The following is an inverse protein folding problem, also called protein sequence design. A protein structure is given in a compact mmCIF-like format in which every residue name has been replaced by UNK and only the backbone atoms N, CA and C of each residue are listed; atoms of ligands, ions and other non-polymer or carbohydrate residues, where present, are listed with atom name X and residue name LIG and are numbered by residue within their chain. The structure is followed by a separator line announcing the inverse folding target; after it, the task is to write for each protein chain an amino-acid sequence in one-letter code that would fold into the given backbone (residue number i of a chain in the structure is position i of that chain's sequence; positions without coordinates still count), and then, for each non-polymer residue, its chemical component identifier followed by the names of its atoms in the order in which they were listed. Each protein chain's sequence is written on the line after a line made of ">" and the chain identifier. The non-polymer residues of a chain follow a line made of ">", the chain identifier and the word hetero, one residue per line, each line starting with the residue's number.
data_IF_435853214120
#
_entry.id   IF_435853214120
#
_cell.length_a   1.000
_cell.length_b   1.000
_cell.length_c   1.000
_cell.angle_alpha   90.00
_cell.angle_beta   90.00
_cell.angle_gamma   90.00
#
_symmetry.space_group_name_H-M   'P 1'
#
loop_
_entity.id
_entity.type
_entity.pdbx_description
1 polymer ?
#
# COMPACT_ATOMS: atom_id res chain seq x y z
N UNK A 1 39.59 29.40 89.86
CA UNK A 1 38.78 30.02 90.44
C UNK A 1 37.90 30.99 90.02
N UNK A 2 36.58 30.53 90.71
CA UNK A 2 35.41 31.59 89.87
C UNK A 2 35.04 31.38 88.56
N UNK A 3 33.73 30.88 88.15
CA UNK A 3 32.30 31.18 88.89
C UNK A 3 31.40 30.22 87.55
N UNK A 4 30.31 30.12 87.82
CA UNK A 4 29.27 29.27 86.93
C UNK A 4 28.14 29.65 86.17
N UNK A 5 27.62 28.87 85.85
CA UNK A 5 26.13 28.70 85.88
C UNK A 5 25.28 28.02 84.23
N UNK A 6 24.83 26.86 84.62
CA UNK A 6 23.56 26.64 83.83
C UNK A 6 23.28 27.40 82.52
N UNK A 7 22.44 26.46 81.46
CA UNK A 7 21.20 25.72 81.58
C UNK A 7 21.43 24.39 80.11
N UNK A 8 21.12 23.64 80.48
CA UNK A 8 19.55 22.67 79.79
C UNK A 8 19.42 23.49 78.20
N UNK A 9 19.24 22.48 77.34
CA UNK A 9 18.20 21.64 76.68
C UNK A 9 18.52 20.70 76.18
N UNK A 10 18.37 19.27 75.60
CA UNK A 10 18.03 18.20 75.17
C UNK A 10 17.44 18.69 73.46
N UNK A 11 18.30 18.33 72.59
CA UNK A 11 18.05 18.22 71.16
C UNK A 11 17.29 16.82 70.62
N UNK A 12 15.93 17.22 70.36
CA UNK A 12 15.74 15.54 69.10
C UNK A 12 15.84 15.61 68.40
N UNK A 13 16.24 14.81 67.73
CA UNK A 13 16.60 14.78 66.31
C UNK A 13 15.25 14.02 65.57
N UNK A 14 15.28 14.70 64.59
CA UNK A 14 14.05 14.65 63.82
C UNK A 14 14.67 13.88 62.32
N UNK A 15 14.06 12.60 62.26
CA UNK A 15 14.43 11.66 60.86
C UNK A 15 13.41 12.53 60.20
N UNK A 16 13.59 12.99 58.72
CA UNK A 16 13.32 13.60 57.55
C UNK A 16 13.92 12.67 56.28
N UNK A 17 12.17 11.43 56.34
CA UNK A 17 11.94 10.36 55.18
C UNK A 17 11.65 10.75 53.87
N UNK A 18 12.38 11.49 53.45
CA UNK A 18 12.25 11.86 51.99
C UNK A 18 11.80 10.64 51.12
N UNK A 19 10.40 10.45 51.04
CA UNK A 19 9.43 9.59 49.88
C UNK A 19 9.73 10.18 48.59
N UNK A 20 10.67 9.95 47.94
CA UNK A 20 11.20 10.25 46.30
C UNK A 20 9.96 9.90 45.35
N UNK A 21 9.26 10.88 44.47
CA UNK A 21 8.17 10.82 44.15
C UNK A 21 9.05 10.32 42.59
N UNK A 22 9.07 9.44 41.95
CA UNK A 22 9.54 8.83 40.58
C UNK A 22 8.60 9.22 39.97
N UNK A 23 8.28 10.41 39.35
CA UNK A 23 7.70 11.05 37.90
C UNK A 23 7.67 9.90 36.94
N UNK A 24 6.73 8.56 36.43
CA UNK A 24 7.04 8.06 35.12
C UNK A 24 6.94 9.13 34.27
N UNK A 25 7.74 9.34 33.26
CA UNK A 25 7.61 10.14 32.16
C UNK A 25 6.68 9.27 31.61
N UNK A 26 5.16 9.19 31.35
CA UNK A 26 4.57 8.61 30.17
C UNK A 26 5.13 9.16 28.64
N UNK A 27 5.41 8.20 28.09
CA UNK A 27 6.14 8.41 26.75
C UNK A 27 4.97 8.85 26.15
N UNK A 28 4.72 10.20 25.87
CA UNK A 28 3.28 10.50 24.90
C UNK A 28 4.16 9.53 23.62
N UNK A 29 3.00 8.18 23.46
CA UNK A 29 2.82 7.60 22.02
C UNK A 29 2.21 8.60 21.22
N UNK A 30 2.96 9.37 20.41
CA UNK A 30 2.41 9.84 18.92
C UNK A 30 1.10 8.79 18.39
N UNK A 31 -0.01 9.48 18.11
CA UNK A 31 -1.05 8.84 17.40
C UNK A 31 -0.78 8.40 16.55
N UNK A 32 -0.62 7.22 15.91
CA UNK A 32 -0.72 7.11 14.61
C UNK A 32 -1.27 8.06 13.78
N UNK A 33 -0.23 8.28 12.72
CA UNK A 33 -0.59 8.97 11.55
C UNK A 33 -1.85 8.45 10.97
N UNK A 34 -3.21 9.00 10.51
CA UNK A 34 -3.77 7.88 9.37
C UNK A 34 -3.10 8.48 8.27
N UNK A 35 -4.06 7.17 7.09
CA UNK A 35 -3.50 7.34 5.73
C UNK A 35 -4.19 8.27 5.22
N UNK A 36 -3.23 9.94 4.96
CA UNK A 36 -3.41 10.79 4.56
C UNK A 36 -3.01 10.92 3.27
N UNK A 37 -3.89 11.01 2.19
CA UNK A 37 -3.30 11.09 0.97
C UNK A 37 -3.84 12.47 0.17
N UNK A 38 -4.58 13.95 1.14
CA UNK A 38 -4.70 14.93 0.58
C UNK A 38 -3.68 15.73 0.06
N UNK A 39 -2.74 15.37 0.64
CA UNK A 39 -0.99 15.55 -0.17
C UNK A 39 -1.04 15.18 -1.45
N UNK A 40 -0.89 14.26 -1.50
CA UNK A 40 -0.57 13.41 -3.11
C UNK A 40 -1.95 13.32 -3.71
N UNK A 41 -3.09 13.79 -3.35
CA UNK A 41 -4.05 14.25 -4.67
C UNK A 41 -3.84 15.25 -5.37
N UNK A 42 -3.07 16.15 -4.47
CA UNK A 42 -2.96 17.28 -5.54
C UNK A 42 -1.28 17.84 -5.24
N UNK A 43 -0.63 16.95 -6.08
CA UNK A 43 1.11 17.08 -5.78
C UNK A 43 1.12 18.72 -6.79
N UNK A 44 2.18 19.07 -6.68
CA UNK A 44 2.10 20.61 -7.17
C UNK A 44 2.56 20.05 -8.90
N UNK A 45 2.82 21.37 -9.75
CA UNK A 45 2.71 21.27 -11.07
C UNK A 45 4.21 20.49 -11.13
N UNK A 46 3.99 19.40 -11.64
CA UNK A 46 5.77 18.57 -12.27
C UNK A 46 6.26 18.77 -13.39
N UNK A 47 7.60 19.82 -13.41
CA UNK A 47 8.56 19.60 -15.01
C UNK A 47 9.17 18.68 -15.42
N UNK A 48 8.67 18.10 -16.26
CA UNK A 48 9.38 17.07 -17.25
C UNK A 48 10.34 17.61 -17.43
N UNK A 49 11.74 16.24 -17.34
CA UNK A 49 13.62 16.67 -17.86
C UNK A 49 13.36 16.32 -19.37
N UNK A 50 14.26 17.20 -19.80
CA UNK A 50 14.46 17.42 -21.17
C UNK A 50 15.09 16.40 -21.68
N UNK A 51 14.06 15.45 -22.95
CA UNK A 51 13.91 14.29 -23.78
C UNK A 51 15.50 13.92 -24.50
N UNK A 52 15.96 13.08 -24.04
CA UNK A 52 17.15 12.46 -24.72
C UNK A 52 16.75 11.87 -25.56
N UNK A 53 17.55 11.33 -26.49
CA UNK A 53 17.97 9.85 -27.83
C UNK A 53 17.73 8.83 -26.57
N UNK A 54 16.67 7.74 -26.71
CA UNK A 54 16.91 6.04 -26.89
C UNK A 54 18.41 6.00 -27.23
N UNK A 55 18.88 5.53 -26.44
CA UNK A 55 20.41 4.46 -26.21
C UNK A 55 20.34 3.13 -27.51
N UNK A 56 19.59 2.31 -27.40
CA UNK A 56 18.84 1.62 -28.42
C UNK A 56 18.24 1.95 -29.85
N UNK A 57 18.66 1.79 -30.73
CA UNK A 57 18.00 2.31 -31.98
C UNK A 57 16.35 1.56 -32.55
N UNK A 58 16.14 0.54 -31.89
CA UNK A 58 14.89 -0.22 -31.63
C UNK A 58 14.20 0.31 -30.95
N UNK A 59 14.54 0.92 -29.46
CA UNK A 59 13.29 1.24 -28.74
C UNK A 59 13.13 2.51 -29.00
N UNK A 60 13.56 3.03 -30.26
CA UNK A 60 12.36 4.62 -30.87
C UNK A 60 11.61 3.76 -31.57
N UNK A 61 11.12 2.47 -32.03
CA UNK A 61 10.33 1.69 -32.70
C UNK A 61 9.25 1.52 -32.03
N UNK A 62 9.89 0.91 -30.78
CA UNK A 62 8.96 0.03 -29.84
C UNK A 62 8.29 1.28 -28.73
N UNK A 63 8.52 2.15 -28.86
CA UNK A 63 8.08 3.71 -28.27
C UNK A 63 6.73 4.77 -29.39
N UNK A 64 6.68 4.33 -30.42
CA UNK A 64 5.67 4.22 -31.08
C UNK A 64 4.42 3.83 -30.81
N UNK A 65 4.32 2.98 -29.11
CA UNK A 65 3.52 2.05 -29.08
C UNK A 65 2.73 2.45 -27.37
N UNK A 66 2.01 1.51 -27.11
CA UNK A 66 1.44 2.27 -26.02
C UNK A 66 1.89 1.80 -24.69
N UNK A 67 2.52 2.43 -23.73
CA UNK A 67 3.11 2.35 -22.73
C UNK A 67 2.30 1.79 -21.32
N UNK A 68 3.25 0.46 -20.65
CA UNK A 68 2.38 -0.30 -19.62
C UNK A 68 2.99 0.03 -18.43
N UNK A 69 4.05 1.07 -18.36
CA UNK A 69 4.62 1.10 -17.38
C UNK A 69 4.16 1.28 -15.92
N UNK A 70 4.61 0.31 -15.38
CA UNK A 70 4.11 0.66 -13.58
C UNK A 70 5.22 0.75 -12.51
N UNK A 71 4.54 1.06 -11.63
CA UNK A 71 5.47 1.56 -10.36
C UNK A 71 4.71 0.60 -9.55
N UNK A 72 5.86 -0.45 -8.89
CA UNK A 72 5.18 -1.36 -7.60
C UNK A 72 5.17 -0.31 -6.13
N UNK A 73 3.95 -0.56 -5.59
CA UNK A 73 3.76 -0.18 -4.41
C UNK A 73 4.28 -0.76 -3.32
N UNK A 74 4.68 -0.16 -2.08
CA UNK A 74 5.53 0.00 -1.45
C UNK A 74 4.92 -0.14 -0.17
N UNK A 75 4.76 -0.98 0.88
CA UNK A 75 4.18 -0.15 2.47
C UNK A 75 5.41 -0.52 3.21
N UNK A 76 6.38 0.33 3.85
CA UNK A 76 7.46 0.31 4.54
C UNK A 76 7.36 0.41 5.69
N UNK A 77 7.86 0.23 7.04
CA UNK A 77 7.75 0.77 8.31
C UNK A 77 8.77 2.15 8.08
N UNK A 78 7.72 2.53 9.30
CA UNK A 78 8.51 4.54 9.63
C UNK A 78 9.82 3.93 10.30
N UNK A 79 10.95 4.86 9.23
CA UNK A 79 12.64 4.78 9.82
C UNK A 79 13.60 3.71 9.02
N UNK A 80 12.79 2.96 8.11
CA UNK A 80 13.50 1.69 7.70
C UNK A 80 13.55 2.42 6.28
N UNK A 81 14.88 1.85 5.60
CA UNK A 81 15.20 2.58 4.30
C UNK A 81 14.17 1.44 3.62
N UNK A 82 14.48 1.76 1.96
CA UNK A 82 13.88 0.84 1.25
C UNK A 82 13.95 0.38 -0.42
N UNK A 83 13.71 0.00 -1.19
CA UNK A 83 13.54 -0.45 -2.49
C UNK A 83 12.71 -0.85 -3.62
N UNK A 84 12.37 0.63 -4.34
CA UNK A 84 11.14 0.65 -5.13
C UNK A 84 11.44 0.04 -6.44
N UNK A 85 10.56 -0.85 -6.55
CA UNK A 85 10.57 -1.52 -8.30
C UNK A 85 9.37 -0.90 -9.22
N UNK A 86 10.14 -0.10 -10.51
CA UNK A 86 9.78 -0.09 -11.69
C UNK A 86 9.78 -0.85 -12.63
N UNK A 87 8.58 -0.72 -13.48
CA UNK A 87 8.74 -1.78 -14.60
C UNK A 87 8.34 -1.25 -16.11
N UNK A 88 8.79 -1.20 -17.24
CA UNK A 88 9.00 -0.44 -18.31
C UNK A 88 8.82 -1.46 -19.57
N UNK A 89 7.36 -1.29 -20.29
CA UNK A 89 7.57 -1.79 -21.94
C UNK A 89 6.38 -1.04 -22.38
N UNK A 90 5.99 -1.40 -23.63
CA UNK A 90 4.85 -0.94 -24.61
C UNK A 90 4.69 -1.85 -25.28
N UNK A 91 3.41 -1.77 -25.84
CA UNK A 91 2.70 -2.57 -26.39
C UNK A 91 1.44 -3.12 -25.73
N UNK A 92 0.47 -3.36 -26.68
CA UNK A 92 -0.85 -3.72 -26.05
C UNK A 92 -0.74 -5.30 -26.09
N UNK A 93 -0.54 -5.84 -27.34
CA UNK A 93 -0.37 -7.32 -27.09
C UNK A 93 1.10 -8.11 -26.58
N UNK A 94 2.37 -7.35 -27.18
CA UNK A 94 3.48 -8.44 -26.47
C UNK A 94 3.66 -7.48 -25.54
N UNK A 95 3.85 -6.51 -24.87
CA UNK A 95 4.39 -6.02 -23.61
C UNK A 95 5.55 -5.97 -23.42
N UNK A 96 6.42 -5.43 -24.94
CA UNK A 96 8.14 -5.24 -24.95
C UNK A 96 8.63 -4.87 -24.18
N UNK A 97 9.62 -5.21 -23.18
CA UNK A 97 10.21 -4.73 -22.20
C UNK A 97 11.10 -3.51 -22.80
N UNK A 98 11.17 -2.10 -22.14
CA UNK A 98 11.83 -1.10 -22.82
C UNK A 98 13.37 -1.87 -21.90
N UNK A 99 14.30 -1.94 -22.68
CA UNK A 99 15.54 -2.60 -22.58
C UNK A 99 16.31 -1.62 -22.86
N UNK A 100 17.49 -1.49 -21.23
CA UNK A 100 18.68 -0.88 -21.26
C UNK A 100 18.47 1.24 -21.40
N UNK A 101 17.63 1.24 -21.30
CA UNK A 101 17.00 2.75 -21.33
C UNK A 101 16.96 3.99 -19.98
N UNK A 102 17.49 4.65 -19.90
CA UNK A 102 17.11 5.99 -19.01
C UNK A 102 15.98 6.12 -18.19
N UNK A 103 15.56 6.41 -17.05
CA UNK A 103 14.80 6.37 -15.97
C UNK A 103 14.92 7.63 -15.36
N UNK A 104 14.67 8.41 -15.07
CA UNK A 104 14.28 9.82 -13.97
C UNK A 104 13.90 9.38 -13.13
N UNK A 105 13.46 9.36 -11.56
CA UNK A 105 13.35 9.17 -10.58
C UNK A 105 13.25 10.43 -9.94
N UNK A 106 11.43 11.12 -9.26
CA UNK A 106 11.27 11.92 -8.51
C UNK A 106 10.11 11.51 -7.19
N UNK A 107 10.65 12.42 -6.64
CA UNK A 107 9.77 12.14 -5.04
C UNK A 107 8.86 13.15 -4.82
N UNK A 108 7.70 12.54 -4.25
CA UNK A 108 7.06 14.25 -3.60
C UNK A 108 5.90 13.59 -2.47
N UNK A 109 5.80 14.36 -1.67
CA UNK A 109 5.26 13.64 -0.01
C UNK A 109 5.35 14.43 1.23
N UNK A 110 4.92 14.29 2.43
CA UNK A 110 5.19 15.06 3.28
C UNK A 110 6.39 16.15 3.84
N UNK A 111 6.23 17.11 3.47
CA UNK A 111 7.16 18.43 3.96
C UNK A 111 8.35 18.48 2.78
N UNK A 112 8.10 17.67 1.71
CA UNK A 112 8.76 18.22 0.56
C UNK A 112 8.70 19.77 -0.24
N UNK A 113 7.16 20.14 -0.30
CA UNK A 113 6.96 21.21 -0.53
C UNK A 113 6.92 21.31 -2.18
N UNK A 114 7.99 20.24 -2.77
CA UNK A 114 8.06 20.30 -3.99
C UNK A 114 8.69 19.17 -4.47
N UNK A 115 8.73 18.33 -5.94
CA UNK A 115 9.08 17.15 -6.54
C UNK A 115 10.54 17.41 -6.42
N UNK A 116 11.37 16.41 -5.87
CA UNK A 116 12.61 16.18 -5.70
C UNK A 116 13.09 15.17 -6.46
N UNK A 117 14.12 15.48 -7.58
CA UNK A 117 15.02 14.58 -7.74
C UNK A 117 15.80 13.86 -6.65
N UNK A 118 15.79 11.97 -7.20
CA UNK A 118 16.27 11.22 -6.34
C UNK A 118 16.97 10.37 -6.85
N UNK A 119 16.91 10.29 -8.32
CA UNK A 119 17.75 9.47 -9.52
C UNK A 119 17.90 9.17 -10.58
N UNK A 120 18.71 8.47 -11.16
CA UNK A 120 18.68 8.11 -12.95
C UNK A 120 18.91 6.59 -12.79
N UNK A 121 18.19 6.03 -13.30
CA UNK A 121 18.32 4.08 -13.29
C UNK A 121 18.00 4.09 -14.83
N UNK A 122 18.92 2.99 -15.04
CA UNK A 122 18.89 2.08 -16.45
C UNK A 122 18.02 0.43 -16.14
N UNK A 123 17.19 0.66 -17.17
CA UNK A 123 16.43 -0.27 -17.37
C UNK A 123 17.25 -1.31 -17.22
N UNK A 124 17.20 -2.79 -16.78
CA UNK A 124 17.74 -4.20 -17.28
C UNK A 124 17.33 -4.81 -18.27
N UNK A 125 17.61 -6.08 -18.32
CA UNK A 125 17.10 -7.05 -19.84
C UNK A 125 15.61 -7.38 -19.70
N UNK A 126 15.27 -6.78 -18.39
CA UNK A 126 13.56 -7.12 -17.85
C UNK A 126 12.79 -5.82 -18.15
N UNK A 127 12.84 -5.07 -18.38
CA UNK A 127 12.55 -3.65 -18.49
C UNK A 127 12.50 -2.98 -16.97
N UNK A 128 13.14 -3.69 -16.14
CA UNK A 128 13.08 -3.14 -14.48
C UNK A 128 14.35 -1.78 -14.20
N UNK A 129 13.65 -0.92 -13.30
CA UNK A 129 14.52 -0.51 -12.40
C UNK A 129 14.59 -0.92 -10.99
N UNK A 130 15.21 -0.52 -10.10
CA UNK A 130 15.42 -0.26 -8.95
C UNK A 130 15.65 0.97 -7.99
N UNK A 131 14.46 1.79 -7.12
CA UNK A 131 15.12 3.15 -6.65
C UNK A 131 15.55 2.84 -5.03
N UNK A 132 16.38 2.91 -4.63
CA UNK A 132 16.63 2.82 -3.64
C UNK A 132 16.27 4.00 -2.72
N UNK A 133 15.55 4.19 -1.87
CA UNK A 133 14.75 5.07 -1.22
C UNK A 133 15.62 4.96 0.54
N UNK A 134 15.82 6.45 1.09
CA UNK A 134 16.47 6.77 2.29
C UNK A 134 15.33 6.18 3.27
N UNK A 135 15.56 5.92 4.73
CA UNK A 135 14.53 6.35 5.79
C UNK A 135 13.63 7.36 5.55
N UNK A 136 12.57 6.94 5.36
CA UNK A 136 11.50 8.26 5.09
C UNK A 136 10.46 8.33 6.91
N UNK A 137 10.00 9.62 6.69
CA UNK A 137 9.22 9.53 8.10
C UNK A 137 7.58 9.14 7.37
N UNK A 138 6.48 9.22 8.89
CA UNK A 138 5.43 8.05 8.59
C UNK A 138 4.62 9.10 7.30
N UNK A 139 4.01 8.24 6.30
CA UNK A 139 3.44 9.34 5.47
C UNK A 139 3.01 8.39 4.17
N UNK A 140 2.12 9.31 3.46
CA UNK A 140 2.46 8.58 1.72
C UNK A 140 3.18 9.61 1.01
N UNK A 141 3.94 8.53 0.04
CA UNK A 141 5.13 9.33 -0.73
C UNK A 141 4.28 9.35 -2.40
N UNK A 142 4.61 9.56 -3.06
CA UNK A 142 4.30 9.45 -4.87
C UNK A 142 6.05 9.32 -5.56
N UNK A 143 6.28 8.42 -5.68
CA UNK A 143 7.70 8.35 -6.96
C UNK A 143 7.29 8.00 -8.09
N UNK A 144 7.27 9.50 -9.10
CA UNK A 144 7.75 9.59 -10.66
C UNK A 144 8.61 8.79 -11.14
N UNK A 145 8.21 8.14 -11.99
CA UNK A 145 9.20 7.65 -13.04
C UNK A 145 9.29 7.93 -14.46
N UNK A 146 10.16 8.70 -14.94
CA UNK A 146 10.05 8.94 -16.50
C UNK A 146 10.95 8.86 -17.21
N UNK A 147 10.96 8.05 -18.19
CA UNK A 147 11.37 7.22 -19.40
C UNK A 147 11.91 8.51 -19.83
N UNK A 148 13.30 8.84 -20.32
CA UNK A 148 13.79 10.06 -20.52
C UNK A 148 13.62 9.95 -22.63
N UNK A 149 13.26 8.88 -23.27
CA UNK A 149 13.66 9.26 -24.71
C UNK A 149 12.26 9.36 -25.40
N UNK A 150 11.06 9.19 -24.70
CA UNK A 150 10.05 9.99 -24.79
C UNK A 150 9.06 10.72 -23.89
N UNK A 151 9.42 10.67 -22.82
CA UNK A 151 8.52 11.44 -21.37
C UNK A 151 7.46 10.44 -20.99
N UNK A 152 7.37 9.40 -21.21
CA UNK A 152 6.32 8.51 -21.13
C UNK A 152 6.40 7.96 -19.35
N UNK A 153 5.63 8.54 -18.80
CA UNK A 153 5.81 8.29 -17.25
C UNK A 153 5.00 7.05 -16.25
N UNK A 154 5.63 6.92 -15.12
CA UNK A 154 4.38 6.17 -13.93
C UNK A 154 4.93 6.46 -12.98
N UNK A 155 3.81 6.37 -12.07
CA UNK A 155 3.69 6.96 -10.78
C UNK A 155 3.99 5.49 -9.85
N UNK A 156 4.57 5.01 -8.40
CA UNK A 156 4.88 4.10 -7.44
C UNK A 156 4.32 4.93 -6.03
N UNK A 157 3.43 4.24 -5.20
CA UNK A 157 3.05 5.04 -4.25
C UNK A 157 4.01 4.05 -2.66
N UNK A 158 4.47 5.31 -2.24
CA UNK A 158 5.35 4.46 -1.21
C UNK A 158 4.37 4.58 0.31
N UNK A 159 4.11 4.27 0.69
CA UNK A 159 3.21 4.15 2.42
C UNK A 159 3.93 3.47 2.95
N UNK A 160 4.04 4.77 4.05
CA UNK A 160 5.43 4.83 5.04
C UNK A 160 4.31 4.46 6.23
N UNK A 161 4.65 3.41 7.24
CA UNK A 161 3.38 3.43 8.30
C UNK A 161 4.33 3.12 9.55
N UNK A 162 3.69 3.55 11.04
CA UNK A 162 4.00 3.08 12.35
C UNK A 162 3.89 1.07 12.37
N UNK A 163 5.00 0.72 13.00
CA UNK A 163 4.14 -0.57 13.31
C UNK A 163 2.84 -0.68 14.03
N UNK A 164 1.62 -1.94 13.44
CA UNK A 164 1.02 -2.18 13.95
C UNK A 164 -0.12 -1.78 13.25
N UNK A 165 -0.07 -0.77 12.43
CA UNK A 165 -1.02 -0.16 11.64
C UNK A 165 -1.95 -1.36 10.85
N UNK A 166 -3.22 -0.83 11.31
CA UNK A 166 -4.60 -1.75 10.81
C UNK A 166 -4.56 -1.58 9.22
N UNK A 167 -4.61 -2.86 8.87
CA UNK A 167 -5.16 -3.15 7.29
C UNK A 167 -6.09 -3.99 6.88
N UNK A 168 -6.83 -3.32 5.81
CA UNK A 168 -7.71 -4.35 5.34
C UNK A 168 -6.97 -4.83 4.00
N UNK A 169 -7.16 -6.17 3.73
CA UNK A 169 -6.95 -6.63 2.09
C UNK A 169 -8.24 -6.74 0.80
N UNK A 170 -8.32 -6.39 -0.21
CA UNK A 170 -9.35 -6.90 -1.07
C UNK A 170 -9.18 -7.26 -2.39
N UNK A 171 -8.88 -8.43 -2.37
CA UNK A 171 -8.58 -8.80 -3.56
C UNK A 171 -9.75 -7.74 -4.59
N UNK A 172 -9.48 -7.83 -6.14
CA UNK A 172 -10.23 -7.26 -6.70
C UNK A 172 -11.17 -8.05 -7.81
N UNK A 173 -10.79 -9.43 -8.53
CA UNK A 173 -11.56 -9.29 -9.49
C UNK A 173 -12.40 -10.64 -9.24
N UNK A 174 -13.57 -10.49 -9.31
CA UNK A 174 -14.50 -11.06 -8.78
C UNK A 174 -14.55 -11.07 -7.33
N UNK A 175 -13.98 -10.46 -6.67
CA UNK A 175 -14.28 -9.82 -5.32
C UNK A 175 -14.98 -8.35 -4.96
N UNK A 176 -13.98 -7.25 -5.59
CA UNK A 176 -15.14 -5.96 -5.47
C UNK A 176 -16.00 -5.84 -7.07
N UNK A 177 -15.33 -6.64 -8.20
CA UNK A 177 -15.95 -6.62 -9.35
C UNK A 177 -17.32 -7.98 -9.94
N UNK A 178 -18.34 -8.03 -10.32
CA UNK A 178 -19.25 -9.03 -10.38
C UNK A 178 -18.81 -10.38 -10.72
N UNK A 179 -18.00 -10.52 -11.55
CA UNK A 179 -17.79 -11.69 -12.64
C UNK A 179 -16.43 -11.60 -13.97
N UNK A 180 -15.96 -11.91 -14.13
CA UNK A 180 -14.90 -11.59 -15.22
C UNK A 180 -15.33 -12.87 -16.27
N UNK A 181 -16.33 -12.54 -17.29
CA UNK A 181 -16.79 -13.11 -18.50
C UNK A 181 -17.54 -12.71 -19.66
N UNK A 182 -18.25 -11.11 -19.52
CA UNK A 182 -18.74 -10.40 -21.18
C UNK A 182 -17.53 -9.38 -21.19
N UNK A 183 -16.45 -9.30 -21.02
CA UNK A 183 -15.54 -8.20 -22.40
C UNK A 183 -14.30 -9.28 -22.74
N UNK A 184 -14.29 -10.47 -23.18
CA UNK A 184 -13.55 -11.06 -23.87
C UNK A 184 -13.17 -10.46 -24.88
N UNK A 185 -12.95 -9.50 -25.32
CA UNK A 185 -12.51 -8.58 -26.42
C UNK A 185 -12.09 -7.02 -26.44
N UNK A 186 -11.47 -6.56 -24.94
CA UNK A 186 -11.26 -5.42 -24.91
C UNK A 186 -9.80 -6.03 -24.46
N UNK A 187 -8.94 -5.97 -25.11
CA UNK A 187 -7.07 -5.81 -24.55
C UNK A 187 -6.99 -4.38 -24.17
N UNK A 188 -7.70 -3.50 -23.43
CA UNK A 188 -8.01 -2.34 -22.54
C UNK A 188 -7.95 -2.70 -21.07
N UNK A 189 -8.17 -3.43 -20.83
CA UNK A 189 -8.05 -3.45 -18.79
C UNK A 189 -9.71 -3.08 -18.50
N UNK A 190 -9.06 -2.88 -17.29
CA UNK A 190 -10.70 -3.44 -16.56
C UNK A 190 -11.94 -2.24 -16.85
N UNK A 191 -11.52 -1.48 -17.69
CA UNK A 191 -12.73 0.18 -18.41
C UNK A 191 -14.14 -0.29 -17.92
N UNK A 192 -14.46 -1.72 -17.71
CA UNK A 192 -15.79 -1.72 -17.91
C UNK A 192 -16.48 -3.04 -16.90
N UNK A 193 -15.42 -2.68 -15.79
CA UNK A 193 -16.12 -4.37 -14.85
C UNK A 193 -17.05 -3.52 -14.22
N UNK A 194 -18.54 -3.76 -13.76
CA UNK A 194 -19.22 -3.17 -12.69
C UNK A 194 -18.76 -3.78 -11.39
N UNK A 195 -18.81 -2.48 -10.45
CA UNK A 195 -18.48 -2.77 -9.29
C UNK A 195 -19.50 -3.64 -8.47
N UNK A 196 -19.21 -4.67 -7.68
CA UNK A 196 -20.63 -5.22 -6.54
C UNK A 196 -21.07 -4.62 -6.16
N UNK A 197 -22.16 -4.60 -5.67
CA UNK A 197 -23.27 -3.57 -5.00
C UNK A 197 -23.09 -3.38 -3.37
N UNK A 198 -22.25 -2.15 -3.22
CA UNK A 198 -22.08 -2.30 -1.96
C UNK A 198 -20.37 -1.88 -1.66
N UNK A 199 -19.74 -2.22 -2.64
CA UNK A 199 -18.07 -2.58 -2.94
C UNK A 199 -17.60 -1.50 -2.49
N UNK A 200 -17.59 0.00 -3.09
CA UNK A 200 -17.48 1.08 -2.94
C UNK A 200 -17.33 1.66 -1.40
N UNK A 201 -18.93 1.47 -0.82
CA UNK A 201 -18.89 1.77 0.59
C UNK A 201 -18.64 0.87 1.27
N UNK A 202 -17.96 -0.75 0.93
CA UNK A 202 -17.49 -1.35 1.80
C UNK A 202 -15.76 -0.31 2.12
N UNK A 203 -15.27 -0.04 1.21
CA UNK A 203 -14.19 0.19 1.15
C UNK A 203 -14.11 1.48 2.09
N UNK A 204 -14.98 2.32 1.59
CA UNK A 204 -15.25 3.26 2.21
C UNK A 204 -15.31 3.52 3.64
N UNK A 205 -16.00 2.87 4.42
CA UNK A 205 -16.52 2.60 5.49
C UNK A 205 -15.14 1.97 6.68
N UNK A 206 -14.32 0.66 5.86
CA UNK A 206 -13.27 0.88 6.27
C UNK A 206 -12.01 2.16 6.59
N UNK A 207 -11.93 2.95 5.39
CA UNK A 207 -11.17 3.77 5.31
C UNK A 207 -11.23 5.51 6.52
N UNK A 208 -12.97 4.91 6.77
CA UNK A 208 -13.40 5.98 7.25
C UNK A 208 -13.38 5.11 8.76
N UNK A 209 -13.02 4.08 8.84
CA UNK A 209 -12.68 3.21 10.98
C UNK A 209 -10.88 3.34 10.38
N UNK A 210 -10.28 4.08 9.45
CA UNK A 210 -8.90 4.36 10.02
C UNK A 210 -7.78 3.04 9.71
N UNK A 211 -8.75 1.87 9.28
CA UNK A 211 -8.32 0.94 8.61
C UNK A 211 -7.25 1.16 6.45
N UNK A 212 -6.18 0.75 6.64
CA UNK A 212 -5.52 1.05 5.46
C UNK A 212 -5.97 0.06 4.41
N UNK A 213 -6.47 0.16 3.42
CA UNK A 213 -7.19 -0.70 2.05
C UNK A 213 -6.25 -0.85 1.60
N UNK A 214 -5.96 -1.92 1.47
CA UNK A 214 -4.81 -2.80 0.06
C UNK A 214 -5.42 -3.77 -0.69
N UNK A 215 -4.94 -3.20 -2.13
CA UNK A 215 -5.22 -3.80 -3.33
C UNK A 215 -4.64 -4.86 -3.50
N UNK A 216 -5.11 -6.27 -3.78
CA UNK A 216 -4.00 -7.17 -4.41
C UNK A 216 -4.80 -8.00 -5.37
N UNK A 217 -4.25 -7.52 -6.54
CA UNK A 217 -4.93 -8.68 -8.07
C UNK A 217 -4.00 -9.65 -8.49
N UNK A 218 -4.26 -10.96 -9.10
CA UNK A 218 -3.21 -11.61 -9.74
C UNK A 218 -2.78 -11.19 -10.77
N UNK A 219 -3.69 -9.93 -11.65
CA UNK A 219 -3.53 -9.58 -13.13
C UNK A 219 -1.67 -9.63 -12.92
N UNK A 220 -1.45 -9.42 -14.05
CA UNK A 220 0.17 -8.97 -15.00
C UNK A 220 0.36 -7.91 -14.39
N UNK A 221 1.74 -7.34 -14.43
CA UNK A 221 2.16 -6.01 -13.95
C UNK A 221 1.05 -4.90 -15.13
N UNK A 222 1.22 -4.77 -16.49
CA UNK A 222 0.71 -4.36 -17.36
C UNK A 222 -0.80 -4.04 -17.01
N UNK A 223 -1.54 -4.73 -16.44
CA UNK A 223 -3.21 -4.04 -16.03
C UNK A 223 -3.10 -3.30 -14.75
N UNK A 224 -1.96 -2.95 -14.17
CA UNK A 224 -1.91 -1.80 -12.88
C UNK A 224 -1.89 -0.83 -12.91
N UNK A 225 -1.97 0.43 -14.19
CA UNK A 225 -2.83 1.20 -14.85
C UNK A 225 -4.32 1.60 -15.00
N UNK A 226 -4.27 -0.04 -15.41
CA UNK A 226 -6.14 0.05 -15.68
C UNK A 226 -6.66 -0.77 -14.22
N UNK A 227 -6.44 -1.82 -13.34
CA UNK A 227 -6.79 -1.25 -12.07
C UNK A 227 -6.87 -0.17 -11.34
N UNK A 228 -6.36 0.80 -11.39
CA UNK A 228 -6.06 1.95 -10.44
C UNK A 228 -7.05 3.11 -11.38
N UNK A 229 -6.99 2.97 -12.65
CA UNK A 229 -8.05 4.08 -13.26
C UNK A 229 -9.33 3.04 -12.67
N UNK A 230 -10.12 1.87 -12.50
CA UNK A 230 -11.15 1.64 -12.43
C UNK A 230 -11.16 2.07 -10.69
N UNK A 231 -10.29 1.79 -9.96
CA UNK A 231 -10.34 1.73 -8.54
C UNK A 231 -10.44 3.63 -8.14
N UNK A 232 -10.10 4.59 -9.21
CA UNK A 232 -10.73 5.74 -8.97
C UNK A 232 -11.91 6.33 -9.61
N UNK A 233 -12.53 5.84 -10.53
CA UNK A 233 -13.32 5.98 -11.38
C UNK A 233 -14.69 5.40 -11.55
N UNK A 234 -14.54 3.99 -10.89
CA UNK A 234 -15.60 3.12 -10.46
C UNK A 234 -15.94 3.39 -8.93
N UNK A 235 -14.67 3.44 -8.15
CA UNK A 235 -15.10 2.75 -6.64
C UNK A 235 -14.85 4.41 -5.94
N UNK A 236 -14.19 5.31 -7.08
CA UNK A 236 -14.27 6.48 -5.89
C UNK A 236 -13.03 6.74 -4.88
N UNK A 237 -12.22 5.48 -4.88
CA UNK A 237 -11.26 5.51 -3.85
C UNK A 237 -9.74 6.02 -4.76
N UNK A 238 -9.08 7.35 -3.90
CA UNK A 238 -7.66 7.84 -3.65
C UNK A 238 -6.62 6.63 -4.99
N UNK A 239 -5.64 6.74 -4.86
CA UNK A 239 -3.93 6.00 -5.41
C UNK A 239 -3.51 5.10 -4.32
N UNK A 240 -4.70 4.60 -3.10
CA UNK A 240 -4.12 3.63 -2.27
C UNK A 240 -3.59 2.46 -2.82
N UNK A 241 -2.53 1.76 -1.94
CA UNK A 241 -1.62 0.36 -2.16
C UNK A 241 -2.29 -0.22 -3.11
N UNK A 242 -1.69 -0.61 -4.28
CA UNK A 242 -2.02 -1.48 -5.37
C UNK A 242 -1.61 -1.94 -5.45
N UNK A 243 -1.43 -3.96 -5.59
CA UNK A 243 -0.18 -4.81 -5.97
C UNK A 243 -1.06 -6.03 -7.23
N UNK A 244 -0.22 -5.98 -7.69
CA UNK A 244 -0.29 -6.69 -8.85
C UNK A 244 0.67 -7.32 -9.59
N UNK A 245 0.71 -8.97 -9.91
CA UNK A 245 1.47 -9.70 -10.39
C UNK A 245 3.60 -9.14 -11.03
N UNK A 246 4.15 -9.65 -10.97
CA UNK A 246 5.63 -9.30 -11.67
C UNK A 246 6.15 -9.69 -12.75
N UNK A 247 4.88 -10.88 -13.29
CA UNK A 247 5.26 -11.58 -14.28
C UNK A 247 4.35 -12.85 -14.77
N UNK A 248 4.18 -12.98 -15.55
CA UNK A 248 2.56 -14.08 -16.35
C UNK A 248 2.96 -15.29 -15.17
N UNK A 249 4.21 -15.59 -15.09
CA UNK A 249 3.92 -16.98 -14.52
C UNK A 249 3.31 -16.83 -13.10
N UNK A 250 3.62 -16.08 -12.16
CA UNK A 250 3.14 -15.78 -10.78
C UNK A 250 1.60 -15.76 -10.94
N UNK A 251 1.31 -14.61 -12.00
CA UNK A 251 -0.52 -14.13 -12.18
C UNK A 251 -1.04 -15.94 -12.81
N UNK A 252 -0.29 -16.44 -13.53
CA UNK A 252 -1.26 -17.86 -13.99
C UNK A 252 -1.35 -18.82 -13.37
N UNK A 253 0.44 -19.06 -12.59
CA UNK A 253 0.79 -20.74 -12.19
C UNK A 253 0.83 -20.54 -10.79
N UNK A 254 0.92 -19.34 -10.06
CA UNK A 254 1.57 -19.38 -9.26
C UNK A 254 0.48 -18.44 -8.23
N UNK A 255 -0.77 -18.15 -8.10
CA UNK A 255 -1.36 -16.72 -7.61
C UNK A 255 -1.27 -16.77 -6.47
N UNK A 256 -1.54 -18.30 -5.40
CA UNK A 256 -1.71 -18.10 -4.35
C UNK A 256 -0.34 -18.02 -3.18
N UNK A 257 1.09 -18.49 -4.07
CA UNK A 257 2.27 -18.18 -3.66
C UNK A 257 2.70 -16.63 -3.63
N UNK A 258 2.49 -15.90 -5.16
CA UNK A 258 2.19 -14.67 -5.19
C UNK A 258 1.88 -13.55 -3.93
N UNK A 259 0.67 -13.70 -3.83
CA UNK A 259 -0.61 -13.46 -2.96
C UNK A 259 -0.08 -13.50 -1.66
N UNK A 260 0.84 -14.58 -1.05
CA UNK A 260 0.84 -14.56 0.19
C UNK A 260 1.87 -13.94 0.30
N UNK A 261 3.22 -14.31 -0.88
CA UNK A 261 4.05 -13.38 -0.73
C UNK A 261 3.95 -11.83 -0.50
N UNK A 262 3.43 -11.56 -1.10
CA UNK A 262 3.06 -9.81 -1.27
C UNK A 262 2.64 -9.82 0.31
N UNK A 263 1.35 -10.34 0.60
CA UNK A 263 1.18 -10.01 1.81
C UNK A 263 2.02 -9.95 2.82
N UNK A 264 2.71 -11.17 3.03
CA UNK A 264 4.13 -11.40 4.32
C UNK A 264 5.19 -10.28 4.13
N UNK A 265 5.32 -9.40 2.82
CA UNK A 265 5.92 -7.97 2.61
C UNK A 265 5.41 -7.09 3.48
N UNK A 266 4.55 -6.96 3.23
CA UNK A 266 3.41 -6.17 3.45
C UNK A 266 3.30 -5.81 5.17
N UNK A 267 3.36 -7.38 5.91
CA UNK A 267 3.49 -7.30 7.09
C UNK A 267 4.86 -7.02 7.51
N UNK A 268 5.54 -7.55 7.16
CA UNK A 268 6.99 -6.81 7.44
C UNK A 268 7.39 -5.41 7.00
N UNK A 269 6.46 -4.55 6.62
CA UNK A 269 6.63 -3.65 6.10
C UNK A 269 5.73 -2.99 7.49
N UNK A 270 5.07 -3.26 8.65
CA UNK A 270 4.59 -3.02 9.85
C UNK A 270 2.76 -2.81 9.84
N UNK A 271 2.66 -3.55 8.96
CA UNK A 271 1.18 -3.57 9.05
C UNK A 271 0.76 -4.94 9.64
N UNK A 272 -0.10 -4.77 10.36
CA UNK A 272 -1.29 -6.15 10.73
C UNK A 272 -2.38 -5.76 9.87
N UNK A 273 -2.84 -6.81 9.41
CA UNK A 273 -3.89 -7.27 8.74
C UNK A 273 -5.11 -7.71 9.54
N UNK A 274 -5.68 -6.68 9.29
CA UNK A 274 -7.44 -7.19 10.07
C UNK A 274 -8.08 -8.28 9.96
N UNK A 275 -8.43 -8.46 8.17
CA UNK A 275 -9.61 -8.66 7.86
C UNK A 275 -8.89 -8.83 6.12
N UNK A 276 -9.57 -10.24 5.48
CA UNK A 276 -9.27 -9.88 4.23
C UNK A 276 -10.55 -10.39 3.02
N UNK A 277 -10.85 -10.22 2.18
CA UNK A 277 -12.03 -10.12 0.74
C UNK A 277 -11.32 -10.77 0.01
N UNK A 278 -12.36 -11.74 -0.53
CA UNK A 278 -11.61 -12.95 -1.83
C UNK A 278 -12.76 -13.51 -2.54
N UNK A 279 -12.81 -13.97 -3.22
CA UNK A 279 -13.77 -15.27 -3.92
C UNK A 279 -12.88 -16.46 -4.46
N UNK A 280 -11.57 -16.45 -4.78
CA UNK A 280 -11.03 -17.67 -5.58
C UNK A 280 -10.24 -18.61 -4.10
N UNK A 281 -9.77 -19.87 -4.66
CA UNK A 281 -9.73 -21.07 -3.59
C UNK A 281 -7.70 -20.47 -3.13
N UNK A 282 -7.40 -19.45 -4.19
CA UNK A 282 -5.95 -18.62 -4.26
C UNK A 282 -5.91 -18.14 -3.11
N UNK A 283 -7.30 -16.99 -2.80
CA UNK A 283 -6.66 -16.60 -2.28
C UNK A 283 -7.19 -16.80 -0.69
N UNK A 284 -7.88 -17.76 -0.31
CA UNK A 284 -8.28 -18.61 1.11
C UNK A 284 -7.25 -19.15 1.42
N UNK A 285 -6.37 -19.62 0.68
CA UNK A 285 -4.77 -20.41 0.87
C UNK A 285 -3.56 -19.19 1.00
N UNK A 286 -3.45 -18.01 0.45
CA UNK A 286 -2.94 -16.92 0.34
C UNK A 286 -3.11 -16.23 1.76
N UNK A 287 -4.46 -16.11 2.52
CA UNK A 287 -4.45 -15.32 3.15
C UNK A 287 -4.30 -16.02 4.62
N UNK A 288 -4.81 -17.74 4.70
CA UNK A 288 -4.08 -18.27 5.45
C UNK A 288 -2.70 -18.70 5.86
N UNK A 289 -1.94 -19.08 4.55
CA UNK A 289 -0.49 -18.82 5.01
C UNK A 289 -0.10 -17.71 5.66
N UNK A 290 -0.51 -16.68 5.49
CA UNK A 290 -0.07 -15.49 6.18
C UNK A 290 -0.52 -14.86 7.56
N UNK A 291 -1.62 -16.18 8.14
CA UNK A 291 -2.12 -16.37 9.61
C UNK A 291 -3.38 -15.33 9.56
N UNK A 292 -4.31 -14.71 8.07
CA UNK A 292 -5.43 -14.30 8.61
C UNK A 292 -6.49 -15.21 9.38
N UNK A 293 -6.79 -15.00 10.33
CA UNK A 293 -8.08 -15.67 11.04
C UNK A 293 -8.97 -15.99 9.82
N UNK A 294 -9.72 -17.34 9.68
CA UNK A 294 -10.64 -17.57 8.70
C UNK A 294 -12.51 -16.96 9.39
N UNK A 295 -12.39 -16.74 10.70
CA UNK A 295 -13.38 -15.64 10.40
C UNK A 295 -13.46 -14.24 10.19
N UNK A 296 -11.96 -13.76 9.93
CA UNK A 296 -12.06 -12.68 9.35
C UNK A 296 -11.53 -12.87 7.82
N UNK A 297 -11.76 -13.80 7.16
CA UNK A 297 -11.69 -14.15 5.87
C UNK A 297 -13.18 -13.90 5.44
N UNK A 298 -13.34 -13.14 4.43
CA UNK A 298 -14.60 -13.24 3.99
C UNK A 298 -14.30 -13.21 2.54
N UNK A 299 -15.22 -14.26 2.31
CA UNK A 299 -15.44 -15.00 0.92
C UNK A 299 -16.51 -14.76 0.23
N UNK A 300 -16.65 -14.16 -1.40
CA UNK A 300 -17.80 -13.87 -2.10
C UNK A 300 -18.04 -14.90 -3.37
N UNK A 301 -19.34 -15.14 -3.92
CA UNK A 301 -19.31 -15.89 -5.19
C UNK A 301 -19.22 -17.63 -4.71
N UNK A 302 -19.07 -18.20 -6.00
CA UNK A 302 -18.66 -19.95 -5.60
C UNK A 302 -18.15 -20.24 -4.29
N UNK A 303 -17.06 -20.05 -4.18
CA UNK A 303 -16.31 -20.44 -3.34
C UNK A 303 -16.93 -19.61 -1.67
N UNK A 304 -17.89 -18.69 -1.36
CA UNK A 304 -17.98 -18.20 -0.59
C UNK A 304 -18.07 -19.83 0.79
N UNK A 305 -17.62 -19.22 1.82
CA UNK A 305 -17.37 -20.20 3.31
C UNK A 305 -16.84 -21.22 3.04
N UNK A 306 -15.63 -21.74 2.04
CA UNK A 306 -14.85 -22.70 1.80
C UNK A 306 -13.95 -22.89 2.65
N UNK A 307 -13.31 -23.81 3.33
CA UNK A 307 -12.38 -23.71 3.91
C UNK A 307 -12.43 -23.17 5.82
N UNK A 308 -13.68 -23.26 5.87
CA UNK A 308 -14.17 -22.68 6.88
C UNK A 308 -13.92 -20.90 6.87
N UNK A 309 -13.81 -20.45 5.66
CA UNK A 309 -13.86 -18.81 5.30
C UNK A 309 -15.31 -18.81 5.69
N UNK A 310 -15.58 -17.04 6.08
CA UNK A 310 -16.93 -16.56 6.36
C UNK A 310 -17.23 -16.16 4.81
N UNK A 311 -18.73 -16.80 4.49
CA UNK A 311 -19.01 -16.31 3.61
C UNK A 311 -19.65 -15.36 3.33
N UNK A 312 -20.16 -14.11 2.37
CA UNK A 312 -20.79 -12.90 2.37
C UNK A 312 -21.72 -13.49 0.95
N UNK A 313 -23.19 -13.41 1.45
CA UNK A 313 -24.55 -14.13 0.69
C UNK A 313 -24.89 -12.94 -0.31
N UNK A 314 -25.60 -13.00 -0.83
CA UNK A 314 -26.23 -12.37 -1.82
C UNK A 314 -25.55 -12.32 -3.06
N UNK A 315 -24.03 -11.96 -3.26
CA UNK A 315 -23.20 -11.53 -4.42
C UNK A 315 -22.93 -10.20 -4.55
N UNK A 316 -23.27 -8.95 -3.23
CA UNK A 316 -22.77 -7.72 -2.79
C UNK A 316 -22.68 -7.63 -1.56
N UNK A 317 -22.78 -6.75 -0.77
CA UNK A 317 -21.88 -6.06 -0.07
C UNK A 317 -23.06 -5.22 1.40
N UNK A 318 -24.08 -5.08 0.52
CA UNK A 318 -25.05 -4.57 1.41
C UNK A 318 -25.32 -5.08 2.61
N UNK A 319 -25.73 -6.37 2.73
CA UNK A 319 -25.99 -7.32 4.46
C UNK A 319 -25.12 -7.16 5.00
N UNK A 320 -23.80 -7.18 4.18
CA UNK A 320 -22.59 -7.33 5.17
C UNK A 320 -21.99 -6.21 5.87
N UNK A 321 -22.35 -4.60 5.30
CA UNK A 321 -21.58 -3.40 5.64
C UNK A 321 -22.94 -3.44 6.78
N UNK A 322 -24.42 -4.07 6.95
CA UNK A 322 -25.02 -3.24 8.24
C UNK A 322 -24.35 -4.37 9.11
N UNK A 323 -24.18 -5.73 9.30
CA UNK A 323 -24.18 -6.70 10.24
C UNK A 323 -22.70 -7.34 10.51
N UNK A 324 -21.86 -7.02 9.59
CA UNK A 324 -20.39 -7.03 10.05
C UNK A 324 -19.73 -5.50 10.16
N UNK A 325 -19.57 -4.67 8.90
CA UNK A 325 -18.78 -3.73 8.69
C UNK A 325 -18.95 -2.24 9.98
N UNK A 326 -20.53 -2.30 9.76
CA UNK A 326 -20.92 -1.33 11.44
C UNK A 326 -20.48 -1.96 12.52
N UNK A 327 -20.34 -3.26 12.61
CA UNK A 327 -20.02 -3.21 13.97
C UNK A 327 -18.07 -3.76 14.45
N UNK A 328 -17.98 -3.02 13.38
CA UNK A 328 -16.14 -3.33 13.39
C UNK A 328 -16.18 -1.97 14.16
N UNK A 329 -14.90 -2.40 15.15
CA UNK A 329 -14.12 -0.99 15.89
C UNK A 329 -13.45 -0.67 15.04
N UNK A 330 -13.24 1.06 15.41
CA UNK A 330 -12.15 1.76 15.25
C UNK A 330 -10.90 1.42 15.10
N UNK A 331 -10.03 0.98 14.11
CA UNK A 331 -8.27 0.87 13.99
C UNK A 331 -7.54 1.51 14.81
N UNK A 332 -8.21 2.61 15.87
CA UNK A 332 -7.20 3.22 16.49
C UNK A 332 -6.31 4.32 15.73
N UNK A 333 -6.79 4.40 14.92
CA UNK A 333 -6.28 5.86 13.77
C UNK A 333 -7.32 6.41 13.14
N UNK A 334 -7.43 8.20 14.09
CA UNK A 334 -8.08 8.39 13.62
C UNK A 334 -7.62 10.09 13.08
#
# INVERSE_FOLDING_TARGET
>A
MKAPINMSLQMIFNALLLFGFVAGAATLHAQPVCTDFAEIENPPPFDYPRRERFRLFWNNWLAQDTPFHMGHDLVVAAGNPSRLTGKFDYGIVFHKDLEYEWVQTYIYGPNLGDWQFIGRHATNSDGKIFVELPALEEGTYVVKMVVMGDLSSTNAYVRVVSPGTQAVVFDIDETLTIDDLETILDYTGIEWAEPRQGAGELVEHYIALGYHPIFLTARPYWYAKGSRQWLRDYMHLPDYTLRTALSNEDSIFRTADYKAGVLQEIQNGGISIFRAYGNADTDIEAYERVGIPKNQTFTIGDLAGDNGTTPIPGGGYNDHLDTVVATTPDSGCR
#
